data_IF_398501991164
#
_entry.id   IF_398501991164
#
_cell.length_a   1.000
_cell.length_b   1.000
_cell.length_c   1.000
_cell.angle_alpha   90.00
_cell.angle_beta   90.00
_cell.angle_gamma   90.00
#
_symmetry.space_group_name_H-M   'P 1'
#
loop_
_entity.id
_entity.type
_entity.pdbx_description
1 polymer ?
#
# COMPACT_ATOMS: atom_id res chain seq x y z
N UNK A 1 20.31 -0.45 2.27
CA UNK A 1 20.14 0.71 3.42
C UNK A 1 18.98 0.14 4.27
N UNK A 2 18.98 -0.81 5.10
CA UNK A 2 17.20 -0.87 5.54
C UNK A 2 16.43 0.24 6.28
N UNK A 3 15.46 -0.45 6.11
CA UNK A 3 14.28 0.43 6.39
C UNK A 3 14.13 0.24 7.72
N UNK A 4 13.82 0.47 9.38
CA UNK A 4 13.40 -0.11 10.17
C UNK A 4 12.25 0.52 10.85
N UNK A 5 11.54 1.11 10.49
CA UNK A 5 10.44 1.56 11.46
C UNK A 5 9.77 0.57 12.10
N UNK A 6 10.02 -0.10 13.40
CA UNK A 6 9.64 -1.41 14.06
C UNK A 6 7.92 -0.96 14.26
N UNK A 7 7.34 -2.70 14.74
CA UNK A 7 6.13 -2.33 13.99
C UNK A 7 5.10 -1.61 14.94
N UNK A 8 5.46 -0.80 16.18
CA UNK A 8 5.08 0.14 17.16
C UNK A 8 5.62 1.45 16.07
N UNK A 9 6.47 1.66 15.68
CA UNK A 9 6.66 3.27 15.17
C UNK A 9 5.75 2.99 13.91
N UNK A 10 5.57 2.23 12.79
CA UNK A 10 4.70 2.04 11.60
C UNK A 10 3.21 1.71 11.89
N UNK A 11 2.60 1.39 13.00
CA UNK A 11 1.11 1.79 13.64
C UNK A 11 1.25 2.88 14.34
N UNK A 12 2.14 3.58 15.14
CA UNK A 12 1.71 5.02 15.30
C UNK A 12 1.66 6.12 14.05
N UNK A 13 2.75 5.91 13.27
CA UNK A 13 2.35 6.56 12.11
C UNK A 13 1.13 6.85 11.50
N UNK A 14 0.76 5.70 10.86
CA UNK A 14 -0.27 4.97 10.65
C UNK A 14 -1.67 5.60 11.20
N UNK A 15 -1.22 5.83 12.53
CA UNK A 15 -2.61 6.42 13.51
C UNK A 15 -2.74 7.67 12.87
N UNK A 16 -1.20 8.34 13.03
CA UNK A 16 -1.43 9.84 12.64
C UNK A 16 -2.10 10.31 11.57
N UNK A 17 -1.04 9.49 10.51
CA UNK A 17 -1.82 10.07 9.30
C UNK A 17 -3.43 9.64 9.32
N UNK A 18 -3.68 8.88 9.41
CA UNK A 18 -5.09 8.04 8.97
C UNK A 18 -6.03 8.93 10.25
N UNK A 19 -5.94 8.56 11.47
CA UNK A 19 -7.31 9.08 12.68
C UNK A 19 -6.96 10.93 13.55
N UNK A 20 -5.96 11.63 12.73
CA UNK A 20 -5.82 12.87 13.75
C UNK A 20 -6.44 13.66 13.29
N UNK A 21 -7.39 14.34 14.06
CA UNK A 21 -7.93 15.61 13.53
C UNK A 21 -7.28 16.90 12.96
N UNK A 22 -5.22 16.60 13.20
CA UNK A 22 -5.30 17.82 13.44
C UNK A 22 -4.04 17.13 12.28
N UNK A 23 -4.02 18.55 10.86
CA UNK A 23 -3.83 18.71 9.48
C UNK A 23 -2.19 19.02 10.27
N UNK A 24 -1.63 19.66 11.15
CA UNK A 24 -0.41 19.10 11.38
C UNK A 24 0.57 18.24 11.49
N UNK A 25 -0.23 17.65 12.11
CA UNK A 25 0.15 15.65 12.75
C UNK A 25 0.07 15.02 11.69
N UNK A 26 -1.34 15.50 10.89
CA UNK A 26 -1.50 14.09 9.80
C UNK A 26 -0.11 14.69 8.57
N UNK A 27 0.27 15.71 8.12
CA UNK A 27 1.26 16.13 7.56
C UNK A 27 2.63 15.61 7.68
N UNK A 28 2.68 16.09 9.17
CA UNK A 28 4.10 15.56 9.84
C UNK A 28 4.29 13.98 9.90
N UNK A 29 3.39 13.19 9.54
CA UNK A 29 3.15 11.51 9.65
C UNK A 29 3.62 11.09 8.04
N UNK A 30 2.43 12.11 7.26
CA UNK A 30 2.74 12.14 5.54
C UNK A 30 4.21 11.84 5.10
N UNK A 31 4.59 12.99 5.69
CA UNK A 31 6.18 13.13 5.53
C UNK A 31 7.01 12.08 6.33
N UNK A 32 6.56 11.69 7.06
CA UNK A 32 7.94 10.65 7.63
C UNK A 32 7.23 8.77 6.89
N UNK A 33 6.40 8.56 6.14
CA UNK A 33 5.66 7.69 5.18
C UNK A 33 6.43 7.92 4.07
N UNK A 34 6.55 9.22 3.47
CA UNK A 34 7.35 9.60 2.10
C UNK A 34 8.34 9.12 2.30
N UNK A 35 9.69 9.48 3.39
CA UNK A 35 10.77 9.02 3.46
C UNK A 35 11.41 8.02 3.54
N UNK A 36 10.22 6.70 4.37
CA UNK A 36 10.23 5.49 4.28
C UNK A 36 9.93 4.88 2.42
N UNK A 37 9.07 5.78 2.25
CA UNK A 37 9.14 4.99 0.48
C UNK A 37 10.21 5.96 -0.53
N UNK A 38 10.70 6.76 -0.13
CA UNK A 38 12.29 7.23 -0.88
C UNK A 38 13.24 6.15 -0.60
N UNK A 39 13.36 5.68 0.47
CA UNK A 39 13.93 4.63 1.27
C UNK A 39 14.25 3.39 0.03
N UNK A 40 12.80 3.23 0.49
CA UNK A 40 12.34 1.69 -0.50
C UNK A 40 12.45 1.15 -1.95
N UNK A 41 12.31 2.73 -2.85
CA UNK A 41 12.80 3.04 -3.90
C UNK A 41 14.40 3.09 -4.31
N UNK A 42 14.96 3.46 -3.11
CA UNK A 42 16.95 3.48 -2.81
C UNK A 42 17.01 1.64 -2.92
N UNK A 43 16.21 0.81 -2.07
CA UNK A 43 16.51 -0.44 -1.80
C UNK A 43 15.97 -1.40 -3.40
N UNK A 44 14.54 -0.41 -4.28
CA UNK A 44 14.36 -1.36 -5.56
C UNK A 44 15.81 -1.17 -6.47
N UNK A 45 16.32 0.01 -5.96
CA UNK A 45 17.68 0.48 -7.26
C UNK A 45 18.60 -0.50 -6.94
N UNK A 46 18.62 -0.82 -5.58
CA UNK A 46 19.64 -2.22 -5.26
C UNK A 46 19.24 -3.62 -5.11
N UNK A 47 17.78 -4.10 -6.03
CA UNK A 47 17.46 -4.81 -6.14
C UNK A 47 16.46 -5.93 -4.83
N UNK A 48 16.88 -4.81 -3.73
CA UNK A 48 15.98 -5.19 -2.49
C UNK A 48 14.85 -5.41 -2.87
N UNK A 49 13.97 -5.77 -3.36
CA UNK A 49 12.35 -5.42 -3.99
C UNK A 49 11.58 -5.85 -3.21
N UNK A 50 12.07 -6.74 -1.55
CA UNK A 50 11.40 -7.54 -0.57
C UNK A 50 10.59 -6.11 0.28
N UNK A 51 11.51 -5.17 0.35
CA UNK A 51 11.33 -4.16 1.45
C UNK A 51 9.82 -3.45 0.94
N UNK A 52 10.12 -3.09 -0.51
CA UNK A 52 9.03 -2.54 -0.92
C UNK A 52 7.49 -3.21 -0.67
N UNK A 53 7.37 -4.67 -0.73
CA UNK A 53 6.32 -5.45 -0.67
C UNK A 53 5.73 -5.47 0.39
N UNK A 54 6.91 -5.48 1.88
CA UNK A 54 7.04 -5.91 2.88
C UNK A 54 5.76 -4.49 3.53
N UNK A 55 6.40 -3.59 3.04
CA UNK A 55 5.81 -2.20 3.67
C UNK A 55 4.40 -2.03 3.03
N UNK A 56 4.44 -2.36 1.75
CA UNK A 56 2.75 -2.18 0.80
C UNK A 56 1.80 -3.26 1.38
N UNK A 57 2.56 -4.08 1.99
CA UNK A 57 1.49 -5.08 2.55
C UNK A 57 1.00 -4.94 3.97
N UNK A 58 2.14 -4.24 4.83
CA UNK A 58 1.56 -3.75 6.32
C UNK A 58 0.88 -2.82 5.47
N UNK A 59 1.03 -1.80 4.93
CA UNK A 59 -0.16 -0.86 4.96
C UNK A 59 -1.34 -0.83 4.25
N UNK A 60 -1.65 -2.18 3.76
CA UNK A 60 -2.70 -3.09 2.73
C UNK A 60 -3.66 -3.78 4.19
N UNK A 61 -3.11 -4.18 4.99
CA UNK A 61 -2.78 -5.20 6.20
C UNK A 61 -4.14 -3.51 7.11
N UNK A 62 -3.41 -2.04 7.21
CA UNK A 62 -3.74 -1.62 8.29
C UNK A 62 -4.86 -1.33 7.93
N UNK A 63 -5.50 -1.39 6.72
CA UNK A 63 -6.50 -1.23 6.02
C UNK A 63 -7.73 0.06 5.89
N UNK A 64 -6.61 0.76 5.61
CA UNK A 64 -7.24 2.23 5.69
C UNK A 64 -7.43 3.23 4.08
N UNK A 65 -8.25 3.50 4.21
CA UNK A 65 -9.20 4.27 2.61
C UNK A 65 -7.56 5.23 2.10
N UNK A 66 -7.41 5.94 2.87
CA UNK A 66 -5.72 7.20 3.40
C UNK A 66 -4.59 6.81 2.44
N UNK A 67 -4.43 5.40 2.80
CA UNK A 67 -3.31 4.72 2.23
C UNK A 67 -3.65 3.94 0.84
N UNK A 68 -4.59 3.62 0.32
CA UNK A 68 -5.23 3.59 -0.89
C UNK A 68 -3.61 3.77 -2.12
N UNK A 69 -3.83 4.99 -1.86
CA UNK A 69 -2.77 6.04 -2.81
C UNK A 69 -1.26 5.41 -2.35
N UNK A 70 -0.62 5.28 -1.54
CA UNK A 70 0.84 4.49 -1.26
C UNK A 70 0.71 2.74 -1.52
N UNK A 71 -0.37 2.41 -1.41
CA UNK A 71 -0.54 1.12 -1.75
C UNK A 71 -0.39 1.09 -3.10
N UNK A 72 -1.06 1.42 -3.90
CA UNK A 72 -0.85 1.54 -5.13
C UNK A 72 0.48 2.02 -6.12
N UNK A 73 1.12 2.63 -5.74
CA UNK A 73 2.56 2.73 -5.62
C UNK A 73 3.71 1.88 -5.64
N UNK A 74 3.27 1.40 -4.37
CA UNK A 74 4.01 0.02 -3.49
C UNK A 74 4.10 -0.87 -4.12
N UNK A 75 2.46 -1.95 -4.13
CA UNK A 75 2.59 -2.87 -4.34
C UNK A 75 2.85 -3.94 -6.02
N UNK A 76 1.98 -2.89 -6.95
CA UNK A 76 2.02 -3.39 -8.52
C UNK A 76 3.61 -3.31 -8.72
N UNK A 77 3.85 -2.11 -8.27
CA UNK A 77 5.37 -2.19 -9.00
C UNK A 77 6.29 -3.19 -8.10
N UNK A 78 6.34 -3.38 -6.70
CA UNK A 78 6.89 -4.82 -6.14
C UNK A 78 6.71 -5.56 -7.32
N UNK A 79 5.51 -6.73 -6.91
CA UNK A 79 5.11 -7.38 -7.97
C UNK A 79 5.36 -7.48 -9.02
N UNK A 80 5.87 -6.45 -10.27
CA UNK A 80 6.52 -6.62 -11.38
C UNK A 80 7.74 -6.54 -11.15
N UNK A 81 8.33 -6.11 -9.88
CA UNK A 81 10.01 -6.83 -10.40
C UNK A 81 10.31 -7.85 -10.15
N UNK A 82 9.29 -8.63 -9.21
CA UNK A 82 9.39 -9.78 -8.71
C UNK A 82 8.85 -10.89 -9.75
N UNK A 83 8.55 -10.29 -11.06
CA UNK A 83 7.72 -11.37 -12.32
C UNK A 83 6.11 -11.56 -11.59
N UNK A 84 5.98 -11.25 -11.19
CA UNK A 84 4.70 -11.92 -10.24
C UNK A 84 3.19 -10.99 -11.06
N UNK A 85 3.50 -10.42 -12.42
CA UNK A 85 2.39 -9.43 -12.91
C UNK A 85 0.91 -10.31 -12.81
N UNK A 86 0.82 -11.34 -12.39
CA UNK A 86 -1.05 -11.46 -11.96
C UNK A 86 -1.22 -10.90 -10.56
N UNK A 87 -0.26 -10.84 -9.43
CA UNK A 87 -0.64 -10.13 -8.45
C UNK A 87 -1.03 -8.80 -8.41
N UNK A 88 0.25 -7.96 -9.55
CA UNK A 88 0.47 -6.65 -10.15
C UNK A 88 -1.45 -6.27 -10.23
N UNK A 89 -2.22 -7.33 -11.38
CA UNK A 89 -3.27 -6.58 -11.41
C UNK A 89 -4.50 -7.13 -10.37
N UNK A 90 -4.10 -8.48 -9.60
CA UNK A 90 -5.10 -8.17 -8.56
C UNK A 90 -5.13 -7.03 -7.42
N UNK A 91 -3.86 -6.73 -7.40
CA UNK A 91 -3.91 -5.77 -5.99
C UNK A 91 -4.42 -4.41 -6.50
N UNK A 92 -4.06 -4.03 -7.79
CA UNK A 92 -4.32 -2.30 -9.06
C UNK A 92 -6.20 -2.64 -8.73
N UNK A 93 -6.66 -4.02 -9.85
CA UNK A 93 -7.99 -4.35 -9.26
C UNK A 93 -8.70 -4.08 -8.25
N UNK A 94 -8.23 -4.55 -6.87
CA UNK A 94 -8.75 -4.99 -5.64
C UNK A 94 -8.71 -3.06 -4.57
N UNK A 95 -7.95 -2.18 -5.21
CA UNK A 95 -7.88 -1.35 -5.06
C UNK A 95 -8.48 0.34 -5.58
N UNK A 96 -8.78 -0.25 -7.03
CA UNK A 96 -9.79 0.48 -7.55
C UNK A 96 -10.87 -0.24 -8.19
N UNK A 97 -11.50 -0.89 -7.32
CA UNK A 97 -12.52 -1.65 -7.22
C UNK A 97 -12.79 -1.61 -5.64
N UNK A 98 -14.10 -0.37 -5.67
CA UNK A 98 -14.17 -0.62 -3.72
C UNK A 98 -14.77 -2.04 -3.76
N UNK A 99 -15.34 -2.56 -2.18
CA UNK A 99 -15.65 -4.03 -2.25
C UNK A 99 -16.80 -4.30 -2.44
N UNK A 100 -17.75 -3.13 -2.59
CA UNK A 100 -19.13 -3.03 -3.39
C UNK A 100 -19.07 -3.69 -4.93
N UNK A 101 -18.59 -3.14 -5.45
CA UNK A 101 -18.27 -3.55 -6.98
C UNK A 101 -17.58 -4.74 -7.44
N UNK A 102 -16.86 -5.29 -6.64
CA UNK A 102 -16.77 -6.28 -6.94
C UNK A 102 -17.60 -7.55 -6.40
N UNK A 103 -18.78 -7.20 -5.64
CA UNK A 103 -19.92 -8.27 -5.34
C UNK A 103 -20.89 -7.76 -6.75
N UNK A 104 -21.07 -6.98 -7.07
CA UNK A 104 -21.60 -6.68 -8.63
C UNK A 104 -20.86 -7.23 -9.74
N UNK A 105 -20.07 -7.22 -9.53
CA UNK A 105 -19.52 -7.93 -11.14
C UNK A 105 -19.47 -9.01 -10.70
N UNK A 106 -19.24 -9.96 -9.77
CA UNK A 106 -19.37 -11.20 -9.64
C UNK A 106 -21.17 -11.78 -10.00
N UNK A 107 -22.17 -11.14 -9.59
CA UNK A 107 -23.56 -11.52 -9.73
C UNK A 107 -23.47 -10.86 -11.46
N UNK A 108 -22.98 -9.85 -11.86
CA UNK A 108 -23.45 -10.11 -13.18
C UNK A 108 -22.40 -10.92 -14.39
N UNK A 109 -21.18 -11.55 -13.47
CA UNK A 109 -20.77 -12.83 -14.54
C UNK A 109 -21.60 -13.81 -14.38
N UNK A 110 -22.19 -14.11 -13.04
CA UNK A 110 -23.32 -15.25 -13.07
C UNK A 110 -24.87 -14.91 -13.78
N UNK A 111 -25.39 -13.79 -14.07
CA UNK A 111 -26.35 -13.77 -15.04
C UNK A 111 -26.46 -14.23 -16.10
N UNK A 112 -24.84 -14.06 -16.85
CA UNK A 112 -24.65 -14.28 -18.28
C UNK A 112 -23.98 -15.31 -18.58
N UNK A 113 -23.96 -16.63 -18.12
CA UNK A 113 -23.95 -17.96 -17.37
C UNK A 113 -25.26 -18.67 -17.24
#
# INVERSE_FOLDING_TARGET
MTVHLTFDQFKRVCDKFCNSKSEEICQAAEDELQNVITCIQFANDECDYGEGLEFGLNLFLYGSSKLHSRIMSLLPLGYKLLQRNLYAQIITDHLSSGRSNLIENLNEIEKNN
#
